data_IF_343369969680
#
_entry.id   IF_343369969680
#
_cell.length_a   1.000
_cell.length_b   1.000
_cell.length_c   1.000
_cell.angle_alpha   90.00
_cell.angle_beta   90.00
_cell.angle_gamma   90.00
#
_symmetry.space_group_name_H-M   'P 1'
#
loop_
_entity.id
_entity.type
_entity.pdbx_description
1 polymer ?
#
# COMPACT_ATOMS: atom_id res chain seq x y z
N UNK A 1 22.21 16.54 -12.00
CA UNK A 1 22.41 15.44 -11.45
C UNK A 1 21.53 14.79 -11.23
N UNK A 2 21.12 13.07 -11.93
CA UNK A 2 20.70 12.30 -12.09
C UNK A 2 19.84 11.89 -10.80
N UNK A 3 18.37 10.74 -10.71
CA UNK A 3 17.82 10.28 -10.28
C UNK A 3 18.55 9.46 -9.29
N UNK A 4 19.29 8.75 -10.26
CA UNK A 4 20.58 7.90 -9.61
C UNK A 4 21.84 8.48 -8.44
N UNK A 5 21.96 9.47 -9.30
CA UNK A 5 23.27 10.35 -8.82
C UNK A 5 22.87 10.36 -7.45
N UNK A 6 21.08 11.05 -7.29
CA UNK A 6 20.75 11.69 -6.57
C UNK A 6 20.05 10.58 -4.97
N UNK A 7 20.04 9.45 -5.72
CA UNK A 7 19.45 8.25 -5.03
C UNK A 7 21.03 7.75 -4.02
N UNK A 8 21.82 7.62 -5.08
CA UNK A 8 23.40 7.17 -4.25
C UNK A 8 23.64 7.77 -3.37
N UNK A 9 23.65 9.56 -3.58
CA UNK A 9 23.46 10.44 -2.64
C UNK A 9 22.70 10.18 -1.26
N UNK A 10 21.35 10.15 -1.45
CA UNK A 10 21.09 9.99 -0.40
C UNK A 10 21.03 8.56 1.03
N UNK A 11 21.37 7.48 0.09
CA UNK A 11 21.78 6.43 0.86
C UNK A 11 23.28 6.53 1.33
N UNK A 12 24.33 6.52 0.63
CA UNK A 12 25.32 6.92 1.44
C UNK A 12 26.01 8.19 2.63
N UNK A 13 25.07 9.33 1.68
CA UNK A 13 25.86 10.34 2.50
C UNK A 13 25.36 10.64 3.91
N UNK A 14 26.12 10.01 4.51
CA UNK A 14 25.94 10.48 5.99
C UNK A 14 26.55 11.66 6.69
N UNK A 15 26.40 12.91 5.78
CA UNK A 15 26.39 14.34 6.07
C UNK A 15 25.72 15.28 6.49
N UNK A 16 25.54 16.37 6.44
CA UNK A 16 24.46 17.29 6.97
C UNK A 16 23.33 16.54 6.75
N UNK A 17 22.36 16.65 7.47
CA UNK A 17 21.04 15.62 7.33
C UNK A 17 19.94 17.06 6.64
N UNK A 18 20.51 18.87 6.69
CA UNK A 18 20.00 19.60 5.80
C UNK A 18 19.88 19.86 4.71
N UNK A 19 21.05 19.28 3.89
CA UNK A 19 22.17 19.20 2.85
C UNK A 19 21.43 18.34 2.00
N UNK A 20 20.91 16.75 2.58
CA UNK A 20 19.95 16.29 1.66
C UNK A 20 18.82 16.29 1.61
N UNK A 21 18.26 17.24 2.58
CA UNK A 21 16.55 17.38 1.99
C UNK A 21 17.20 18.99 1.18
N UNK A 22 18.22 19.66 1.34
CA UNK A 22 18.21 20.51 0.57
C UNK A 22 18.25 20.43 -1.13
N UNK A 23 19.01 19.15 -1.69
CA UNK A 23 19.17 18.14 -2.41
C UNK A 23 17.56 17.68 -3.32
N UNK A 24 16.87 17.23 -2.46
CA UNK A 24 15.96 16.70 -2.64
C UNK A 24 14.54 18.14 -3.19
N UNK A 25 14.81 19.03 -2.45
CA UNK A 25 13.80 20.23 -2.77
C UNK A 25 14.51 20.65 -3.92
N UNK A 26 15.62 20.78 -4.46
CA UNK A 26 16.14 21.67 -5.48
C UNK A 26 15.95 21.20 -6.84
N UNK A 27 15.71 19.01 -6.43
CA UNK A 27 15.47 18.02 -7.65
C UNK A 27 14.11 18.47 -8.06
N UNK A 28 13.42 17.97 -7.19
CA UNK A 28 11.90 17.53 -6.94
C UNK A 28 10.94 18.55 -6.27
N UNK A 29 11.38 19.65 -5.44
CA UNK A 29 10.35 20.25 -4.31
C UNK A 29 9.18 21.16 -5.19
N UNK A 30 9.21 21.80 -6.28
CA UNK A 30 8.07 22.10 -6.95
C UNK A 30 7.17 21.57 -7.71
N UNK A 31 7.71 20.41 -8.03
CA UNK A 31 6.65 19.57 -8.66
C UNK A 31 6.14 18.46 -7.53
N UNK A 32 7.11 18.24 -6.37
CA UNK A 32 6.22 17.41 -5.55
C UNK A 32 4.99 18.41 -4.33
N UNK A 33 5.44 20.04 -4.07
CA UNK A 33 4.68 20.60 -4.10
C UNK A 33 3.39 21.20 -4.75
N UNK A 34 3.38 21.32 -6.27
CA UNK A 34 2.15 21.30 -6.79
C UNK A 34 1.45 20.26 -7.06
N UNK A 35 1.83 18.77 -6.70
CA UNK A 35 1.35 17.71 -6.67
C UNK A 35 0.66 18.23 -5.08
N UNK A 36 0.93 18.33 -4.37
CA UNK A 36 0.26 18.12 -2.89
C UNK A 36 -0.60 19.25 -2.99
N UNK A 37 -0.82 20.54 -3.73
CA UNK A 37 -1.68 21.91 -4.35
C UNK A 37 -2.53 21.43 -4.59
N UNK A 38 -2.54 20.68 -5.63
CA UNK A 38 -3.66 19.66 -6.48
C UNK A 38 -4.88 19.02 -5.57
N UNK A 39 -3.80 18.33 -5.05
CA UNK A 39 -4.76 17.60 -3.86
C UNK A 39 -5.40 18.08 -2.64
N UNK A 40 -4.89 18.77 -1.86
CA UNK A 40 -5.31 19.23 -0.46
C UNK A 40 -5.74 20.91 -0.86
N UNK A 41 -5.45 21.72 -1.99
CA UNK A 41 -6.25 22.81 -2.40
C UNK A 41 -5.65 24.06 -1.02
N UNK A 42 -5.08 23.57 0.26
CA UNK A 42 -4.08 24.25 0.82
C UNK A 42 -3.03 24.20 1.14
N UNK A 43 -2.29 25.95 1.01
CA UNK A 43 -0.49 25.75 1.28
C UNK A 43 -0.11 25.66 2.16
N UNK A 44 -0.58 25.53 3.40
CA UNK A 44 -0.18 25.24 4.84
C UNK A 44 -0.21 23.91 4.84
N UNK A 45 -1.34 23.29 4.59
CA UNK A 45 -1.35 22.02 4.36
C UNK A 45 -0.31 21.08 3.17
N UNK A 46 -0.30 22.01 2.20
CA UNK A 46 0.57 21.43 1.35
C UNK A 46 2.49 21.65 1.53
N UNK A 47 2.79 22.47 2.49
CA UNK A 47 3.67 22.65 2.99
C UNK A 47 3.99 21.64 3.69
N UNK A 48 3.15 21.52 5.03
CA UNK A 48 3.34 20.20 6.11
C UNK A 48 3.50 18.43 5.47
N UNK A 49 2.79 18.35 4.35
CA UNK A 49 2.71 17.26 3.38
C UNK A 49 3.75 16.99 2.80
N UNK A 50 4.43 18.03 2.26
CA UNK A 50 5.98 18.00 1.37
C UNK A 50 6.78 17.94 2.24
N UNK A 51 6.92 18.62 3.76
CA UNK A 51 7.90 18.18 4.93
C UNK A 51 7.82 16.59 4.60
N UNK A 52 6.80 16.26 5.64
CA UNK A 52 6.50 14.87 5.52
C UNK A 52 6.75 13.71 4.65
N UNK A 53 6.39 14.19 3.64
CA UNK A 53 6.69 13.10 1.86
C UNK A 53 8.38 13.19 2.21
N UNK A 54 9.46 14.23 2.35
CA UNK A 54 10.60 14.48 2.37
C UNK A 54 11.14 13.50 3.68
N UNK A 55 10.49 13.81 5.09
CA UNK A 55 11.36 12.84 5.94
C UNK A 55 11.02 11.37 5.84
N UNK A 56 10.01 11.23 4.97
CA UNK A 56 9.45 9.68 4.66
C UNK A 56 10.42 8.92 3.71
N UNK A 57 10.82 9.91 2.69
CA UNK A 57 11.77 9.35 1.56
C UNK A 57 13.33 9.56 2.60
N UNK A 58 13.55 10.32 3.18
CA UNK A 58 15.24 10.04 3.63
C UNK A 58 15.22 8.76 4.08
N UNK A 59 14.14 8.68 5.18
CA UNK A 59 14.25 7.38 6.37
C UNK A 59 14.07 6.49 5.65
N UNK A 60 13.64 5.82 4.46
CA UNK A 60 12.85 4.49 3.35
C UNK A 60 13.66 4.83 2.43
N UNK A 61 14.35 5.40 1.65
CA UNK A 61 15.26 5.30 1.21
C UNK A 61 16.37 4.07 0.36
N UNK A 62 16.61 3.31 1.43
CA UNK A 62 17.05 1.74 1.35
C UNK A 62 15.85 1.27 1.06
N UNK A 63 14.82 1.45 0.89
CA UNK A 63 13.68 0.07 0.82
C UNK A 63 14.03 0.37 -0.92
N UNK A 64 14.08 1.51 -2.00
CA UNK A 64 13.76 1.56 -2.98
C UNK A 64 14.86 0.47 -3.98
N UNK A 65 14.67 -0.52 -4.64
CA UNK A 65 15.81 -1.55 -5.29
C UNK A 65 16.45 -0.65 -6.55
N UNK A 66 15.45 0.01 -7.33
CA UNK A 66 16.10 0.54 -8.42
C UNK A 66 15.66 2.00 -8.75
N UNK A 67 16.89 2.83 -8.97
CA UNK A 67 17.01 4.18 -9.40
C UNK A 67 16.33 5.01 -10.21
N UNK A 68 15.81 4.01 -11.42
CA UNK A 68 14.74 4.78 -12.37
C UNK A 68 13.79 4.74 -12.13
N UNK A 69 13.31 3.85 -11.13
CA UNK A 69 11.93 4.54 -10.32
C UNK A 69 11.86 5.20 -9.42
N UNK A 70 12.94 6.18 -9.09
CA UNK A 70 13.01 6.82 -7.98
C UNK A 70 11.77 8.11 -8.07
N UNK A 71 11.77 8.73 -9.40
CA UNK A 71 10.78 9.88 -9.42
C UNK A 71 9.42 9.05 -9.46
N UNK A 72 9.09 8.15 -9.95
CA UNK A 72 7.39 7.23 -9.41
C UNK A 72 7.35 6.82 -7.74
N UNK A 73 8.52 6.65 -6.90
CA UNK A 73 8.41 6.83 -5.82
C UNK A 73 7.81 7.43 -5.04
N UNK A 74 8.44 8.88 -5.42
CA UNK A 74 8.95 9.70 -4.37
C UNK A 74 7.73 10.58 -4.68
N UNK A 75 6.65 10.48 -5.71
CA UNK A 75 5.34 10.82 -6.26
C UNK A 75 3.94 9.97 -5.77
N UNK A 76 4.31 8.43 -5.30
CA UNK A 76 3.59 7.61 -4.58
C UNK A 76 3.60 8.05 -3.11
N UNK A 77 5.03 8.60 -2.45
CA UNK A 77 5.24 8.57 -0.99
C UNK A 77 3.89 9.77 -0.94
N UNK A 78 4.22 11.11 -2.06
CA UNK A 78 3.72 12.56 -1.71
C UNK A 78 1.91 11.70 -1.72
N UNK A 79 1.19 11.23 -2.97
CA UNK A 79 -0.05 10.41 -2.87
C UNK A 79 -0.71 9.94 -1.53
N UNK A 80 0.85 9.08 -0.57
CA UNK A 80 0.20 8.40 0.25
C UNK A 80 0.03 9.53 1.45
N UNK A 81 1.10 10.34 1.59
CA UNK A 81 1.34 11.82 2.52
C UNK A 81 -0.33 12.43 2.46
N UNK A 82 -0.72 12.38 1.22
CA UNK A 82 -1.46 13.65 0.86
C UNK A 82 -3.21 12.96 1.85
N UNK A 83 -2.81 11.60 1.23
CA UNK A 83 -4.04 10.91 1.70
C UNK A 83 -4.04 10.61 2.94
N UNK A 84 -2.61 10.34 3.89
CA UNK A 84 -2.89 10.15 5.22
C UNK A 84 -3.51 11.74 5.61
N UNK A 85 -2.90 13.07 5.23
CA UNK A 85 -3.47 14.18 5.88
C UNK A 85 -4.30 14.33 5.97
N UNK A 86 -5.46 14.16 4.37
CA UNK A 86 -6.97 14.14 4.62
C UNK A 86 -7.45 13.14 5.32
N UNK A 87 -7.44 11.98 5.53
CA UNK A 87 -7.77 11.24 6.82
C UNK A 87 -7.86 11.77 8.15
N UNK A 88 -6.47 12.29 8.83
CA UNK A 88 -6.60 12.97 9.71
C UNK A 88 -7.14 14.04 9.83
N UNK A 89 -6.98 15.05 8.66
CA UNK A 89 -7.88 15.99 8.51
C UNK A 89 -9.51 15.79 8.46
N UNK A 90 -9.71 14.95 7.89
CA UNK A 90 -11.33 14.60 8.07
C UNK A 90 -11.85 14.46 9.43
N UNK A 91 -11.27 13.14 9.81
CA UNK A 91 -11.60 12.57 11.32
C UNK A 91 -11.03 13.97 12.47
N UNK A 92 -10.52 14.67 12.60
CA UNK A 92 -10.31 16.66 13.15
C UNK A 92 -11.93 17.43 12.63
N UNK A 93 -12.04 17.34 11.26
CA UNK A 93 -13.26 18.38 10.86
C UNK A 93 -14.58 17.60 11.38
N UNK A 94 -14.47 16.28 10.95
CA UNK A 94 -15.87 15.62 12.89
C UNK A 94 -15.01 16.80 14.06
N UNK A 95 -14.74 17.17 14.49
CA UNK A 95 -14.40 17.36 15.61
C UNK A 95 -14.74 19.13 15.79
N UNK A 96 -13.96 19.72 14.73
CA UNK A 96 -13.94 21.66 14.25
C UNK A 96 -14.10 22.03 13.16
N UNK A 97 -15.14 22.11 12.97
CA UNK A 97 -15.16 23.46 11.31
C UNK A 97 -14.56 24.60 11.42
N UNK A 98 -13.96 24.93 10.85
CA UNK A 98 -12.70 26.32 10.46
C UNK A 98 -12.81 26.15 8.82
N UNK A 99 -12.94 27.04 7.86
CA UNK A 99 -12.59 27.73 6.70
C UNK A 99 -11.17 28.11 6.51
N UNK A 100 -10.83 28.26 4.87
CA UNK A 100 -9.72 27.81 4.21
C UNK A 100 -8.74 29.32 4.09
N UNK A 101 -7.09 29.42 4.07
CA UNK A 101 -6.82 30.55 4.30
C UNK A 101 -5.40 30.27 2.33
N UNK A 102 -5.71 31.28 2.04
CA UNK A 102 -4.56 31.57 1.11
C UNK A 102 -3.78 33.06 0.78
N UNK A 103 -2.97 32.67 -0.22
CA UNK A 103 -1.48 32.41 -0.07
C UNK A 103 -0.47 33.14 0.66
N UNK A 104 0.64 32.66 0.10
CA UNK A 104 2.65 32.99 0.16
C UNK A 104 3.30 32.41 -1.11
N UNK A 105 4.10 32.82 -1.72
CA UNK A 105 4.73 32.30 -3.17
C UNK A 105 5.53 31.45 -2.77
N UNK A 106 6.28 30.68 -4.12
CA UNK A 106 7.07 29.02 -3.86
C UNK A 106 8.38 29.10 -3.63
N UNK A 107 8.89 30.12 -3.38
CA UNK A 107 10.22 30.63 -3.24
C UNK A 107 10.76 30.39 -1.55
N UNK A 108 9.17 30.98 -0.86
CA UNK A 108 8.91 30.62 0.93
C UNK A 108 9.40 29.12 1.05
N UNK A 109 8.33 28.36 0.15
CA UNK A 109 8.26 26.65 0.62
C UNK A 109 9.92 26.04 0.85
N UNK A 110 11.15 26.58 -0.44
CA UNK A 110 12.16 26.00 0.28
C UNK A 110 12.39 26.12 1.43
N UNK A 111 12.46 27.87 1.63
CA UNK A 111 12.99 28.10 2.81
C UNK A 111 12.22 27.59 4.04
N UNK A 112 11.06 27.23 3.85
CA UNK A 112 10.05 27.56 4.88
C UNK A 112 10.40 25.69 5.53
N UNK A 113 10.50 24.62 4.18
CA UNK A 113 10.77 23.34 4.28
C UNK A 113 12.25 23.05 4.79
N UNK A 114 13.04 24.02 4.60
CA UNK A 114 14.28 23.53 4.86
C UNK A 114 14.11 23.95 6.36
N UNK A 115 14.26 25.25 6.58
CA UNK A 115 13.76 25.63 8.30
C UNK A 115 13.30 25.03 9.29
N UNK A 116 12.48 24.21 8.84
CA UNK A 116 11.65 23.63 9.87
C UNK A 116 12.18 21.90 9.31
N UNK A 117 12.67 21.24 8.76
CA UNK A 117 13.36 19.72 8.52
C UNK A 117 14.06 19.96 8.98
N UNK A 118 15.36 20.74 8.77
CA UNK A 118 16.74 20.89 9.60
C UNK A 118 17.42 21.32 10.93
N UNK A 119 16.12 21.56 12.09
CA UNK A 119 16.30 21.90 13.15
C UNK A 119 16.27 20.62 14.34
N UNK A 120 17.78 20.71 14.90
CA UNK A 120 17.82 19.20 15.79
C UNK A 120 16.47 19.13 16.66
N UNK A 121 15.37 20.38 17.35
CA UNK A 121 14.60 19.98 18.03
C UNK A 121 13.32 19.59 17.24
N UNK A 122 13.25 19.22 15.81
CA UNK A 122 12.18 18.58 15.07
C UNK A 122 12.95 17.11 15.27
N UNK A 123 13.84 16.52 15.62
CA UNK A 123 14.53 15.26 15.86
C UNK A 123 13.66 14.13 15.79
N UNK A 124 12.59 14.46 16.69
CA UNK A 124 11.38 13.33 17.70
C UNK A 124 10.07 13.75 16.32
N UNK A 125 9.90 14.63 15.53
CA UNK A 125 8.86 14.80 14.84
C UNK A 125 9.49 13.85 13.77
N UNK A 126 10.63 13.97 13.45
CA UNK A 126 11.38 13.44 12.16
C UNK A 126 10.95 11.81 12.04
N UNK A 127 11.27 11.53 13.69
CA UNK A 127 11.42 10.14 14.16
C UNK A 127 10.09 9.42 13.94
N UNK A 128 9.01 10.64 14.79
CA UNK A 128 7.80 9.69 14.67
C UNK A 128 7.02 9.92 13.46
N UNK A 129 7.30 10.59 11.96
CA UNK A 129 6.81 10.63 10.89
C UNK A 129 7.54 9.58 9.97
N UNK A 130 8.47 9.70 10.18
CA UNK A 130 9.25 8.42 10.19
C UNK A 130 8.68 7.06 10.12
N UNK A 131 8.37 6.75 11.56
CA UNK A 131 7.55 5.56 12.30
C UNK A 131 6.20 5.23 11.90
N UNK A 132 5.52 6.33 11.35
CA UNK A 132 3.61 6.36 10.82
C UNK A 132 3.40 5.62 9.29
N UNK A 133 5.01 5.72 8.47
CA UNK A 133 5.28 5.55 7.44
C UNK A 133 5.48 4.20 7.08
N UNK A 134 5.10 3.02 7.92
CA UNK A 134 5.99 1.49 8.12
C UNK A 134 5.50 0.95 6.92
N UNK A 135 4.00 1.08 6.40
CA UNK A 135 3.98 -0.25 5.51
C UNK A 135 4.28 0.07 3.66
N UNK A 136 5.37 -0.50 3.16
CA UNK A 136 5.68 -0.89 1.85
C UNK A 136 5.63 -2.02 1.02
N UNK A 137 5.86 -2.31 -0.10
CA UNK A 137 5.47 -3.35 -0.62
C UNK A 137 7.28 -4.14 -0.73
N UNK A 138 7.12 -5.09 -1.02
CA UNK A 138 8.05 -5.92 -1.50
C UNK A 138 8.67 -5.47 -2.51
N UNK A 139 8.28 -4.33 -3.35
CA UNK A 139 9.51 -3.53 -4.64
C UNK A 139 9.59 -2.03 -3.69
N UNK A 140 9.28 -1.79 -2.30
CA UNK A 140 9.60 -0.54 -1.99
C UNK A 140 8.64 0.61 -1.85
N UNK A 141 7.90 0.40 -2.73
CA UNK A 141 6.57 1.34 -2.88
C UNK A 141 5.71 1.62 -1.78
N UNK A 142 5.24 2.79 -1.49
CA UNK A 142 4.37 2.77 -0.05
C UNK A 142 3.12 1.91 -0.57
N UNK A 143 2.49 1.33 0.44
CA UNK A 143 0.96 0.46 0.03
C UNK A 143 0.16 1.67 0.54
N UNK A 144 -1.27 1.22 0.33
CA UNK A 144 -2.42 2.39 0.53
C UNK A 144 -2.59 2.17 1.89
N UNK A 145 -3.28 3.28 2.50
CA UNK A 145 -3.50 3.19 3.50
C UNK A 145 -4.66 2.12 3.68
N UNK A 146 -4.08 1.16 4.28
CA UNK A 146 -5.18 0.18 4.33
C UNK A 146 -6.66 1.19 5.18
N UNK A 147 -7.57 0.73 4.35
CA UNK A 147 -9.24 1.32 5.20
C UNK A 147 -8.84 1.03 6.69
N UNK A 148 -9.61 0.90 7.72
CA UNK A 148 -9.46 0.16 9.23
C UNK A 148 -9.87 -1.00 8.86
N UNK A 149 -10.02 -1.79 10.41
CA UNK A 149 -10.18 -2.85 10.57
C UNK A 149 -11.49 -4.06 10.20
N UNK A 150 -12.44 -2.89 9.24
CA UNK A 150 -13.12 -3.60 8.30
C UNK A 150 -12.78 -4.20 6.46
N UNK A 151 -11.90 -4.10 6.59
CA UNK A 151 -11.15 -4.46 5.17
C UNK A 151 -10.43 -5.47 5.50
N UNK A 152 -10.71 -6.19 6.88
CA UNK A 152 -10.47 -7.60 6.15
C UNK A 152 -11.60 -8.35 5.98
N UNK A 153 -11.65 -8.11 4.28
CA UNK A 153 -12.71 -9.08 3.09
C UNK A 153 -12.70 -10.23 3.13
N UNK A 154 -13.28 -10.76 3.53
CA UNK A 154 -13.47 -12.48 3.68
C UNK A 154 -14.05 -12.70 2.22
N UNK A 155 -12.85 -13.14 1.87
CA UNK A 155 -13.26 -13.98 0.66
C UNK A 155 -12.88 -15.58 1.12
N UNK A 156 -13.32 -15.96 1.94
CA UNK A 156 -13.91 -17.10 2.67
C UNK A 156 -15.44 -18.08 1.79
N UNK A 157 -15.72 -16.99 1.28
CA UNK A 157 -17.16 -17.38 1.07
C UNK A 157 -17.00 -18.70 -0.20
N UNK A 158 -16.07 -18.17 -1.15
CA UNK A 158 -15.89 -18.60 -2.51
C UNK A 158 -15.59 -19.80 -2.15
N UNK A 159 -14.80 -20.59 -1.09
CA UNK A 159 -14.36 -21.03 -0.71
C UNK A 159 -15.03 -22.08 -0.07
N UNK A 160 -16.10 -21.58 0.89
CA UNK A 160 -16.67 -22.25 1.97
C UNK A 160 -18.29 -23.13 0.84
N UNK A 161 -18.20 -21.87 -0.39
CA UNK A 161 -18.98 -22.25 -1.65
C UNK A 161 -18.62 -23.72 -2.08
N UNK A 162 -17.72 -23.50 -2.69
CA UNK A 162 -16.71 -24.78 -3.33
C UNK A 162 -16.71 -25.94 -2.62
N UNK A 163 -16.44 -25.73 -1.03
CA UNK A 163 -16.48 -27.01 -0.14
C UNK A 163 -17.42 -28.04 -0.05
N UNK A 164 -18.75 -26.82 0.07
CA UNK A 164 -20.52 -26.88 0.15
C UNK A 164 -20.87 -28.12 -1.32
N UNK A 165 -20.12 -27.55 -1.99
CA UNK A 165 -20.52 -27.50 -3.53
C UNK A 165 -20.05 -29.17 -3.51
N UNK A 166 -18.69 -29.32 -3.56
CA UNK A 166 -18.28 -30.46 -3.86
C UNK A 166 -18.53 -31.51 -2.24
N UNK A 167 -19.00 -31.19 -1.50
CA UNK A 167 -19.55 -32.33 -0.87
C UNK A 167 -20.79 -32.81 -0.89
N UNK A 168 -21.88 -31.98 -1.46
CA UNK A 168 -23.28 -32.38 -1.91
C UNK A 168 -23.12 -33.07 -3.27
N UNK A 169 -21.77 -32.91 -4.04
CA UNK A 169 -21.63 -33.58 -5.35
C UNK A 169 -21.23 -35.32 -4.78
N UNK A 170 -20.33 -35.09 -3.75
CA UNK A 170 -20.00 -36.62 -3.68
C UNK A 170 -21.10 -37.48 -2.29
N UNK A 171 -21.96 -36.53 -2.14
CA UNK A 171 -23.60 -37.40 -1.53
C UNK A 171 -24.40 -37.94 -2.73
N UNK A 172 -24.22 -37.13 -3.72
CA UNK A 172 -25.00 -37.42 -4.94
C UNK A 172 -24.65 -38.34 -5.58
N UNK A 173 -23.36 -38.70 -6.01
CA UNK A 173 -22.45 -39.95 -5.98
C UNK A 173 -22.40 -40.92 -5.20
N UNK A 174 -22.46 -41.00 -4.47
CA UNK A 174 -22.83 -41.96 -3.17
C UNK A 174 -23.96 -42.66 -3.01
N UNK A 175 -25.52 -41.69 -3.40
CA UNK A 175 -26.47 -42.42 -3.44
C UNK A 175 -26.85 -42.79 -4.65
N UNK A 176 -25.67 -42.16 -5.54
CA UNK A 176 -26.07 -42.73 -7.01
C UNK A 176 -25.30 -43.99 -7.20
N UNK A 177 -24.26 -44.68 -6.70
CA UNK A 177 -23.46 -45.65 -6.25
C UNK A 177 -24.49 -46.85 -5.37
N UNK A 178 -24.79 -46.45 -4.43
CA UNK A 178 -25.79 -47.10 -3.59
C UNK A 178 -27.40 -47.40 -4.13
N UNK A 179 -27.89 -46.70 -4.94
CA UNK A 179 -28.81 -46.85 -5.61
C UNK A 179 -28.60 -47.65 -7.54
N UNK A 180 -27.53 -47.45 -7.52
CA UNK A 180 -26.56 -48.64 -8.61
C UNK A 180 -26.32 -49.53 -7.68
N UNK A 181 -26.73 -50.30 -7.13
CA UNK A 181 -26.53 -51.84 -6.57
C UNK A 181 -27.11 -52.63 -8.18
N UNK A 182 -25.43 -52.94 -8.47
CA UNK A 182 -25.55 -53.75 -9.84
C UNK A 182 -25.69 -55.20 -9.32
N UNK A 183 -27.47 -55.33 -9.89
CA UNK A 183 -28.41 -56.94 -9.52
C UNK A 183 -27.11 -57.73 -10.15
N UNK A 184 -27.44 -58.60 -8.27
CA UNK A 184 -27.31 -60.49 -8.40
C UNK A 184 -27.31 -60.85 -9.88
N UNK A 185 -25.97 -60.72 -10.21
CA UNK A 185 -25.50 -61.92 -11.15
C UNK A 185 -25.40 -63.28 -9.75
N UNK A 186 -26.73 -63.64 -9.57
CA UNK A 186 -26.38 -64.97 -9.33
C UNK A 186 -25.60 -66.38 -10.15
N UNK A 187 -24.60 -66.37 -9.98
CA UNK A 187 -23.86 -67.57 -10.43
C UNK A 187 -24.20 -69.00 -9.40
N UNK A 188 -24.52 -69.74 -10.62
CA UNK A 188 -25.49 -71.21 -10.57
C UNK A 188 -26.45 -71.33 -11.23
N UNK A 189 -26.14 -71.98 -12.73
CA UNK A 189 -25.28 -73.27 -12.67
C UNK A 189 -25.03 -73.23 -14.26
N UNK A 190 -23.60 -74.10 -14.13
CA UNK A 190 -23.38 -74.38 -15.23
C UNK A 190 -22.95 -76.01 -14.77
N UNK A 191 -22.52 -77.27 -16.05
CA UNK A 191 -23.58 -77.13 -17.32
C UNK A 191 -23.86 -78.58 -16.64
N UNK A 192 -24.36 -79.89 -18.12
CA UNK A 192 -24.39 -81.07 -18.32
C UNK A 192 -25.68 -81.54 -19.59
N UNK A 193 -25.56 -81.45 -20.63
CA UNK A 193 -25.08 -82.42 -21.98
C UNK A 193 -25.55 -83.55 -21.52
N UNK A 194 -26.36 -84.17 -22.87
CA UNK A 194 -26.64 -85.42 -23.37
C UNK A 194 -28.40 -85.81 -22.61
N UNK A 195 -28.65 -86.58 -23.08
CA UNK A 195 -29.10 -87.21 -24.71
C UNK A 195 -30.40 -88.44 -24.55
N UNK A 196 -30.74 -88.57 -25.82
CA UNK A 196 -31.54 -89.75 -25.92
C UNK A 196 -33.35 -89.89 -26.01
N UNK A 197 -33.52 -90.08 -26.58
CA UNK A 197 -34.79 -90.83 -27.35
C UNK A 197 -35.70 -91.23 -26.38
#
# INVERSE_FOLDING_TARGET
>A
MTDRDLLHALRFDRGDTADAYARLLDAYGDELYRRCILVLRDRDAAHVVLRDTLIVARAHIGRLPNAERFREWLHALTEAECSRYLGSHQAHRTWDAHPLALPARADLVRARVLNGIGRPELAGYRTHVAARADRFGRDGFPLPPGHGPLADGPLPQLSFVIAVLCALLVLVLAGYALTRDPGRELGTDEPQIAGAS
#
